data_IF_391226039718
#
_entry.id   IF_391226039718
#
_cell.length_a   1.000
_cell.length_b   1.000
_cell.length_c   1.000
_cell.angle_alpha   90.00
_cell.angle_beta   90.00
_cell.angle_gamma   90.00
#
_symmetry.space_group_name_H-M   'P 1'
#
loop_
_entity.id
_entity.type
_entity.pdbx_description
1 polymer ?
#
# COMPACT_ATOMS: atom_id res chain seq x y z
N UNK A 1 6.35 18.16 18.04
CA UNK A 1 5.63 18.38 16.59
C UNK A 1 6.56 18.45 15.69
N UNK A 2 7.58 17.49 14.69
CA UNK A 2 8.53 17.84 14.07
C UNK A 2 8.21 19.05 13.04
N UNK A 3 8.74 20.13 13.46
CA UNK A 3 8.55 21.43 12.72
C UNK A 3 8.90 21.11 11.19
N UNK A 4 9.37 19.98 10.98
CA UNK A 4 10.21 20.24 9.55
C UNK A 4 9.03 19.12 8.50
N UNK A 5 8.05 17.99 9.11
CA UNK A 5 7.30 17.46 7.77
C UNK A 5 6.34 18.58 7.69
N UNK A 6 5.91 19.13 8.62
CA UNK A 6 4.58 19.80 8.37
C UNK A 6 4.91 21.08 7.11
N UNK A 7 6.29 21.85 7.59
CA UNK A 7 6.80 22.74 6.28
C UNK A 7 6.94 21.77 5.13
N UNK A 8 7.66 20.57 5.29
CA UNK A 8 7.37 19.73 3.70
C UNK A 8 6.22 19.38 3.49
N UNK A 9 5.33 18.74 3.78
CA UNK A 9 3.81 18.64 3.13
C UNK A 9 3.29 20.24 2.94
N UNK A 10 3.29 21.20 3.84
CA UNK A 10 2.63 22.54 2.88
C UNK A 10 3.64 22.87 1.73
N UNK A 11 5.06 23.23 1.85
CA UNK A 11 5.66 22.92 0.50
C UNK A 11 5.59 22.32 -0.77
N UNK A 12 5.01 20.79 -0.37
CA UNK A 12 4.87 20.29 -1.45
C UNK A 12 3.02 20.45 -1.88
N UNK A 13 2.56 20.69 -1.03
CA UNK A 13 1.25 21.00 -1.61
C UNK A 13 1.09 22.23 -2.64
N UNK A 14 1.58 23.25 -2.10
CA UNK A 14 1.94 24.52 -2.62
C UNK A 14 2.33 24.89 -4.11
N UNK A 15 3.51 23.86 -3.93
CA UNK A 15 3.48 23.22 -5.17
C UNK A 15 2.93 22.53 -6.10
N UNK A 16 2.24 21.18 -5.65
CA UNK A 16 1.18 20.60 -6.66
C UNK A 16 0.46 21.33 -7.07
N UNK A 17 -0.29 22.46 -6.41
CA UNK A 17 -1.42 23.19 -6.71
C UNK A 17 -1.09 24.12 -7.84
N UNK A 18 0.15 24.26 -7.61
CA UNK A 18 0.53 25.28 -9.20
C UNK A 18 0.65 24.54 -10.68
N UNK A 19 0.74 23.03 -10.30
CA UNK A 19 0.73 22.04 -11.68
C UNK A 19 -0.77 22.10 -12.07
N UNK A 20 -0.77 22.53 -13.76
CA UNK A 20 -1.88 21.98 -14.63
C UNK A 20 -2.08 20.44 -14.42
N UNK A 21 -1.48 20.21 -14.74
CA UNK A 21 -1.53 18.51 -14.42
C UNK A 21 -0.63 18.04 -13.50
N UNK A 22 -1.50 17.41 -12.38
CA UNK A 22 -0.08 16.86 -11.38
C UNK A 22 -0.16 15.52 -11.79
N UNK A 23 0.62 14.67 -12.88
CA UNK A 23 0.36 13.21 -12.91
C UNK A 23 1.90 12.61 -12.03
N UNK A 24 1.23 11.49 -11.11
CA UNK A 24 2.69 11.04 -10.41
C UNK A 24 2.64 9.80 -11.46
N UNK A 25 4.40 9.28 -11.50
CA UNK A 25 4.14 7.75 -12.78
C UNK A 25 4.90 7.05 -11.97
N UNK A 26 4.85 5.74 -11.16
CA UNK A 26 5.52 4.79 -10.85
C UNK A 26 5.72 3.34 -11.31
N UNK A 27 6.87 3.39 -11.41
CA UNK A 27 7.27 1.52 -12.24
C UNK A 27 8.37 0.89 -11.01
N UNK A 28 7.15 -0.58 -11.21
CA UNK A 28 8.25 -1.49 -10.65
C UNK A 28 8.75 -2.77 -11.79
N UNK A 29 9.80 -3.26 -11.53
CA UNK A 29 9.90 -4.13 -12.36
C UNK A 29 10.32 -5.47 -11.15
N UNK A 30 9.32 -7.33 -11.67
CA UNK A 30 10.38 -8.20 -10.81
C UNK A 30 10.56 -9.18 -11.78
N UNK A 31 11.48 -9.88 -11.23
CA UNK A 31 11.73 -10.97 -11.85
C UNK A 31 11.74 -12.40 -11.50
N UNK A 32 11.19 -13.14 -11.97
CA UNK A 32 11.59 -14.87 -10.70
C UNK A 32 12.92 -15.04 -10.85
N UNK A 33 13.57 -15.63 -9.87
CA UNK A 33 14.99 -15.97 -10.39
C UNK A 33 15.00 -17.33 -10.13
N UNK A 34 14.44 -18.33 -9.73
CA UNK A 34 13.74 -19.46 -8.97
C UNK A 34 12.70 -20.18 -8.23
N UNK A 35 12.14 -21.25 -8.58
CA UNK A 35 10.74 -21.63 -7.64
C UNK A 35 10.19 -20.55 -7.56
N UNK A 36 9.99 -19.69 -6.13
CA UNK A 36 8.92 -19.19 -6.36
C UNK A 36 9.62 -17.89 -6.00
N UNK A 37 10.76 -17.61 -6.02
CA UNK A 37 11.51 -16.57 -4.99
C UNK A 37 11.60 -15.65 -6.31
N UNK A 38 11.45 -13.99 -6.10
CA UNK A 38 10.98 -12.92 -7.21
C UNK A 38 11.70 -11.84 -6.04
N UNK A 39 12.59 -11.46 -7.12
CA UNK A 39 12.96 -9.80 -6.60
C UNK A 39 12.47 -8.86 -7.32
N UNK A 40 12.14 -7.56 -6.92
CA UNK A 40 11.65 -6.61 -7.32
C UNK A 40 12.60 -5.61 -6.87
N UNK A 41 12.69 -4.46 -8.31
CA UNK A 41 13.62 -3.21 -8.38
C UNK A 41 12.45 -2.24 -8.37
N UNK A 42 12.70 -1.12 -7.49
CA UNK A 42 11.53 0.46 -7.95
C UNK A 42 13.01 1.19 -7.50
N UNK A 43 12.77 2.57 -8.28
CA UNK A 43 13.90 3.59 -7.91
C UNK A 43 15.40 2.73 -7.87
N UNK A 44 16.17 2.98 -6.63
CA UNK A 44 17.30 2.54 -6.35
C UNK A 44 17.22 1.47 -5.08
N UNK A 45 16.18 0.69 -4.67
CA UNK A 45 15.63 0.16 -3.61
C UNK A 45 15.43 -1.66 -4.66
N UNK A 46 15.75 -2.57 -3.60
CA UNK A 46 15.45 -3.82 -4.00
C UNK A 46 14.67 -4.30 -2.92
N UNK A 47 13.52 -5.22 -2.96
CA UNK A 47 12.77 -6.12 -2.68
C UNK A 47 12.72 -8.02 -2.56
N UNK A 48 12.94 -8.55 -1.33
CA UNK A 48 12.68 -10.04 -1.70
C UNK A 48 11.35 -10.70 -1.86
N UNK A 49 10.75 -11.15 -2.67
CA UNK A 49 9.63 -11.43 -2.37
C UNK A 49 9.57 -13.15 -2.51
N UNK A 50 8.81 -14.09 -1.44
CA UNK A 50 8.93 -15.40 -1.85
C UNK A 50 7.54 -16.07 -1.52
N UNK A 51 7.30 -16.96 -1.43
CA UNK A 51 6.32 -18.07 -0.37
C UNK A 51 7.06 -18.41 0.75
N UNK A 52 5.92 -18.68 1.71
CA UNK A 52 6.09 -19.96 2.93
C UNK A 52 6.46 -21.24 2.54
N UNK A 53 7.19 -21.84 3.33
CA UNK A 53 7.92 -23.17 3.11
C UNK A 53 6.11 -23.55 2.90
N UNK A 54 5.35 -23.66 3.85
CA UNK A 54 3.95 -24.52 3.23
C UNK A 54 3.67 -24.54 2.44
N UNK A 55 3.91 -23.27 1.73
CA UNK A 55 3.22 -23.34 -0.15
C UNK A 55 4.58 -23.37 -0.80
N UNK A 56 5.50 -23.96 -0.53
CA UNK A 56 6.33 -24.58 -1.59
C UNK A 56 7.51 -23.40 -1.45
N UNK A 57 7.82 -22.77 -1.15
CA UNK A 57 8.39 -21.47 -1.07
C UNK A 57 9.68 -21.47 -0.15
N UNK A 58 10.65 -20.55 -0.31
CA UNK A 58 11.95 -20.63 0.64
C UNK A 58 11.47 -19.57 1.59
N UNK A 59 10.40 -18.49 2.30
CA UNK A 59 10.07 -18.16 3.32
C UNK A 59 11.58 -16.97 3.52
N UNK A 60 12.20 -16.43 2.17
CA UNK A 60 13.14 -15.18 2.49
C UNK A 60 12.63 -14.13 1.97
N UNK A 61 11.03 -13.57 1.93
CA UNK A 61 10.49 -12.58 2.01
C UNK A 61 9.22 -12.91 1.78
N UNK A 62 8.37 -11.75 2.03
CA UNK A 62 6.78 -12.15 2.09
C UNK A 62 6.44 -12.06 0.89
N UNK A 63 5.14 -12.89 1.10
CA UNK A 63 4.35 -12.83 0.02
C UNK A 63 3.95 -11.93 -1.27
N UNK A 64 3.20 -12.06 -1.87
CA UNK A 64 2.76 -10.81 -2.75
C UNK A 64 1.36 -10.14 -2.11
N UNK A 65 0.51 -11.03 -1.32
CA UNK A 65 -0.60 -10.48 -0.83
C UNK A 65 -0.19 -10.06 0.92
N UNK A 66 0.59 -10.53 1.03
CA UNK A 66 1.04 -10.06 2.42
C UNK A 66 1.85 -8.50 2.08
N UNK A 67 2.39 -8.27 0.60
CA UNK A 67 2.68 -6.80 1.08
C UNK A 67 1.65 -6.11 0.05
N UNK A 68 0.48 -6.16 0.04
CA UNK A 68 -0.69 -5.59 -0.78
C UNK A 68 -1.18 -5.14 1.11
N UNK A 69 -1.37 -6.19 1.88
CA UNK A 69 -1.56 -5.77 3.57
C UNK A 69 -0.67 -4.75 3.98
N UNK A 70 0.64 -5.14 3.61
CA UNK A 70 1.60 -3.79 3.89
C UNK A 70 1.64 -2.77 3.60
N UNK A 71 1.18 -2.56 1.94
CA UNK A 71 1.09 -1.53 1.61
C UNK A 71 -0.30 -0.82 1.55
N UNK A 72 -1.09 -1.08 2.15
CA UNK A 72 -2.55 -0.24 3.24
C UNK A 72 -2.21 -0.17 4.42
N UNK A 73 -1.47 -0.78 5.00
CA UNK A 73 -1.13 -0.36 6.70
C UNK A 73 0.03 0.81 6.46
N UNK A 74 0.67 0.93 5.82
CA UNK A 74 1.95 1.62 5.64
C UNK A 74 1.60 3.32 4.81
N UNK A 75 0.39 2.83 4.17
CA UNK A 75 -0.48 4.19 3.34
C UNK A 75 -0.84 4.76 4.57
N UNK A 76 -1.57 4.09 5.25
CA UNK A 76 -2.13 4.97 6.13
C UNK A 76 -1.59 5.46 6.97
N UNK A 77 -0.51 4.77 7.80
CA UNK A 77 0.58 5.48 8.83
C UNK A 77 1.24 6.71 8.39
N UNK A 78 1.44 6.90 6.94
CA UNK A 78 2.61 7.76 6.03
C UNK A 78 1.16 9.14 5.74
N UNK A 79 -0.46 8.69 5.52
CA UNK A 79 -1.21 9.85 5.29
C UNK A 79 -1.76 10.57 6.81
N UNK A 80 -2.00 9.76 7.73
CA UNK A 80 -2.17 9.99 9.44
C UNK A 80 -1.35 11.23 9.59
N UNK A 81 0.28 10.64 9.63
CA UNK A 81 1.28 11.65 9.76
C UNK A 81 1.16 13.46 8.67
N UNK A 82 1.01 13.02 7.30
CA UNK A 82 0.55 13.88 6.73
C UNK A 82 -0.73 15.48 7.12
N UNK A 83 -1.80 14.40 7.71
CA UNK A 83 -3.02 14.96 7.50
C UNK A 83 -2.72 15.46 9.64
N UNK A 84 -2.10 15.19 10.24
CA UNK A 84 -1.81 15.34 11.58
C UNK A 84 -0.90 16.52 11.48
N UNK A 85 0.21 16.12 10.88
CA UNK A 85 0.75 17.66 10.41
C UNK A 85 -0.02 19.16 10.07
N UNK A 86 -0.86 18.82 9.67
CA UNK A 86 -1.58 19.96 9.13
C UNK A 86 -3.01 20.40 9.82
N UNK A 87 -3.31 19.98 10.88
CA UNK A 87 -3.85 19.49 11.65
C UNK A 87 -3.22 20.51 13.47
N UNK A 88 -2.39 20.25 13.16
CA UNK A 88 -1.58 20.48 14.44
C UNK A 88 -1.83 19.66 15.22
N UNK A 89 -1.86 18.43 15.26
CA UNK A 89 -1.90 16.87 16.22
C UNK A 89 -0.80 16.55 16.33
N UNK A 90 -0.16 16.34 17.37
CA UNK A 90 0.87 15.61 17.52
C UNK A 90 1.20 13.80 17.95
N UNK A 91 1.17 13.09 17.22
CA UNK A 91 1.24 11.79 17.07
C UNK A 91 2.54 11.25 17.96
N UNK A 92 2.62 11.00 19.14
CA UNK A 92 3.30 10.12 19.60
C UNK A 92 3.74 8.44 19.41
N UNK A 93 2.89 7.90 19.39
CA UNK A 93 2.59 6.91 18.63
C UNK A 93 1.49 6.32 17.74
N UNK A 94 1.79 5.54 16.75
CA UNK A 94 0.85 5.19 15.51
C UNK A 94 0.98 3.61 15.32
N UNK A 95 0.79 2.61 14.98
CA UNK A 95 0.61 1.36 14.25
C UNK A 95 -0.36 0.94 13.68
N UNK A 96 -0.36 0.33 12.99
CA UNK A 96 -1.73 0.14 12.11
C UNK A 96 -1.85 -1.40 11.63
N UNK A 97 -2.39 -2.61 12.16
CA UNK A 97 -2.41 -3.81 11.83
C UNK A 97 -3.47 -4.21 10.87
N UNK A 98 -3.48 -4.52 9.49
CA UNK A 98 -3.95 -5.02 8.56
C UNK A 98 -4.36 -6.83 8.49
N UNK A 99 -5.50 -7.17 8.68
CA UNK A 99 -5.57 -8.64 8.29
C UNK A 99 -6.55 -8.67 6.97
N UNK A 100 -5.90 -9.91 6.16
CA UNK A 100 -6.68 -10.11 5.37
C UNK A 100 -7.37 -11.51 5.22
N UNK A 101 -8.30 -11.92 4.92
CA UNK A 101 -8.92 -13.04 4.14
C UNK A 101 -8.85 -13.61 2.61
N UNK A 102 -8.71 -14.63 2.26
CA UNK A 102 -8.79 -15.08 1.00
C UNK A 102 -9.26 -16.40 1.31
N UNK A 103 -9.73 -17.29 0.03
CA UNK A 103 -9.52 -18.65 0.16
C UNK A 103 -8.84 -18.94 -1.48
N UNK A 104 -7.97 -19.91 -0.89
CA UNK A 104 -6.68 -20.84 -1.86
C UNK A 104 -7.19 -21.33 -2.77
N UNK A 105 -8.69 -21.85 -2.78
CA UNK A 105 -8.85 -22.45 -4.26
C UNK A 105 -9.49 -21.75 -5.09
N UNK A 106 -9.75 -20.68 -5.16
CA UNK A 106 -9.42 -19.43 -6.14
C UNK A 106 -8.06 -19.35 -6.83
N UNK A 107 -7.10 -18.93 -6.28
CA UNK A 107 -5.64 -18.91 -6.47
C UNK A 107 -5.43 -20.69 -7.38
N UNK A 108 -5.87 -21.65 -6.76
CA UNK A 108 -5.47 -22.28 -7.60
C UNK A 108 -6.12 -23.13 -8.72
N UNK A 109 -7.34 -22.73 -8.95
CA UNK A 109 -8.45 -22.99 -10.03
C UNK A 109 -9.29 -23.90 -9.65
N UNK A 110 -9.38 -24.27 -8.13
CA UNK A 110 -9.88 -25.66 -7.46
C UNK A 110 -11.31 -25.49 -7.73
N UNK A 111 -11.90 -24.19 -7.55
CA UNK A 111 -13.07 -23.80 -7.29
C UNK A 111 -13.14 -21.91 -8.10
N UNK A 112 -14.58 -21.93 -8.75
CA UNK A 112 -14.74 -20.78 -8.98
C UNK A 112 -15.37 -19.73 -7.89
N UNK A 113 -14.59 -19.59 -6.81
CA UNK A 113 -14.59 -18.80 -5.70
C UNK A 113 -13.15 -17.49 -6.34
N UNK A 114 -13.36 -16.19 -5.56
CA UNK A 114 -12.66 -14.97 -5.87
C UNK A 114 -11.13 -15.65 -5.43
N UNK A 115 -10.11 -15.32 -5.72
CA UNK A 115 -8.35 -15.42 -6.19
C UNK A 115 -7.84 -14.50 -5.06
N UNK A 116 -8.24 -13.28 -4.95
CA UNK A 116 -7.72 -11.96 -4.07
C UNK A 116 -8.94 -11.91 -2.86
N UNK A 117 -8.15 -11.19 -1.73
CA UNK A 117 -8.74 -10.71 -0.40
C UNK A 117 -10.34 -10.70 -0.55
N UNK A 118 -11.17 -11.64 0.25
CA UNK A 118 -12.70 -11.22 0.23
C UNK A 118 -13.41 -9.99 1.19
N UNK A 119 -12.02 -10.62 2.30
CA UNK A 119 -12.45 -8.98 3.46
C UNK A 119 -10.65 -9.00 3.85
N UNK A 120 -11.06 -7.15 4.00
CA UNK A 120 -9.37 -6.70 4.92
C UNK A 120 -10.29 -6.02 5.95
N UNK A 121 -9.72 -5.99 6.96
CA UNK A 121 -10.10 -5.39 8.31
C UNK A 121 -8.44 -4.82 8.53
N UNK A 122 -8.24 -3.35 8.99
CA UNK A 122 -7.33 -2.85 9.88
C UNK A 122 -7.92 -2.19 10.81
N UNK A 123 -6.79 -2.02 12.22
CA UNK A 123 -7.07 -1.51 13.07
C UNK A 123 -6.10 -0.22 13.59
N UNK A 124 -6.19 0.78 14.09
CA UNK A 124 -5.45 1.87 14.14
C UNK A 124 -5.37 2.55 15.45
N UNK A 125 -4.17 2.01 15.92
CA UNK A 125 -3.86 2.14 17.41
C UNK A 125 -3.01 3.74 17.44
N UNK A 126 -3.60 4.94 17.99
CA UNK A 126 -3.34 6.16 17.76
C UNK A 126 -2.78 6.78 19.36
N UNK A 127 -1.39 7.12 19.84
CA UNK A 127 -1.44 8.17 21.04
C UNK A 127 -1.09 9.32 20.45
N UNK A 128 -2.09 10.20 21.30
CA UNK A 128 -1.69 11.28 21.28
C UNK A 128 -2.24 12.40 22.37
N UNK A 129 -1.95 13.57 22.26
CA UNK A 129 -2.81 14.49 23.56
C UNK A 129 -3.98 15.05 22.88
N UNK A 130 -4.02 14.74 21.47
CA UNK A 130 -5.24 15.77 21.04
C UNK A 130 -6.70 15.17 21.40
N UNK A 131 -7.93 15.49 21.27
CA UNK A 131 -8.91 15.79 21.74
C UNK A 131 -9.58 14.72 20.90
N UNK A 132 -10.24 13.54 21.35
CA UNK A 132 -10.94 12.28 21.02
C UNK A 132 -11.34 12.88 18.90
N UNK A 133 -12.22 13.78 19.14
CA UNK A 133 -13.43 14.51 17.97
C UNK A 133 -12.31 15.08 16.70
N UNK A 134 -10.81 16.07 17.65
CA UNK A 134 -9.94 15.95 16.31
C UNK A 134 -9.53 14.74 15.89
N UNK A 135 -9.23 13.49 16.51
CA UNK A 135 -8.39 12.33 15.97
C UNK A 135 -9.94 11.64 15.27
N UNK A 136 -11.01 11.95 15.25
CA UNK A 136 -12.16 11.10 14.80
C UNK A 136 -12.16 12.21 13.39
N UNK A 137 -11.61 13.13 13.22
CA UNK A 137 -11.77 13.94 12.41
C UNK A 137 -10.33 13.94 11.69
N UNK A 138 -9.40 13.86 11.91
CA UNK A 138 -8.08 13.03 11.34
C UNK A 138 -8.29 11.81 10.70
N UNK A 139 -9.18 11.10 11.36
CA UNK A 139 -9.10 9.79 10.56
C UNK A 139 -9.93 9.71 9.38
N UNK A 140 -10.95 10.66 9.57
CA UNK A 140 -12.02 10.72 8.30
C UNK A 140 -10.95 11.61 6.99
N UNK A 141 -10.73 12.11 7.50
CA UNK A 141 -9.64 12.76 6.55
C UNK A 141 -8.67 11.94 5.77
N UNK A 142 -8.26 10.76 6.54
CA UNK A 142 -7.38 10.01 5.99
C UNK A 142 -7.93 9.35 5.40
N UNK A 143 -9.07 8.13 5.78
CA UNK A 143 -9.52 7.37 4.77
C UNK A 143 -10.63 7.89 3.55
N UNK A 144 -10.56 9.58 3.39
CA UNK A 144 -10.96 10.40 2.26
C UNK A 144 -9.74 10.19 1.29
N UNK A 145 -8.74 10.31 1.65
CA UNK A 145 -7.69 10.83 0.79
C UNK A 145 -6.20 9.70 1.05
N UNK A 146 -6.57 8.88 1.85
CA UNK A 146 -5.50 7.19 1.15
C UNK A 146 -5.62 6.65 0.22
N UNK A 147 -4.41 6.56 -1.08
CA UNK A 147 -4.48 6.12 -2.48
C UNK A 147 -4.62 4.68 -2.34
N UNK A 148 -3.85 4.00 -1.61
CA UNK A 148 -4.07 2.40 -1.78
C UNK A 148 -5.52 1.77 -1.09
N UNK A 149 -6.16 2.82 0.31
CA UNK A 149 -7.62 2.25 0.14
C UNK A 149 -8.57 2.85 -0.76
N UNK A 150 -8.40 4.07 -1.33
CA UNK A 150 -8.96 4.26 -2.39
C UNK A 150 -9.18 3.74 -3.69
N UNK A 151 -7.60 2.86 -3.73
CA UNK A 151 -7.05 1.60 -4.95
C UNK A 151 -7.41 0.43 -4.67
N UNK A 152 -8.36 -0.07 -3.57
CA UNK A 152 -8.63 -1.00 -2.87
C UNK A 152 -10.24 -1.33 -3.03
N UNK A 153 -11.01 -0.02 -2.71
CA UNK A 153 -11.88 0.27 -2.78
C UNK A 153 -12.50 1.02 -4.59
N UNK A 154 -12.26 1.19 -5.05
CA UNK A 154 -12.30 1.76 -6.13
C UNK A 154 -11.19 1.17 -7.19
N UNK A 155 -11.95 0.36 -8.37
CA UNK A 155 -11.05 -0.48 -9.66
C UNK A 155 -10.20 0.88 -10.14
N UNK A 156 -8.99 0.86 -10.50
CA UNK A 156 -8.37 1.37 -11.36
C UNK A 156 -8.64 0.22 -12.16
N UNK A 157 -8.26 0.93 -13.68
CA UNK A 157 -8.05 0.13 -14.94
C UNK A 157 -6.77 -0.52 -15.06
N UNK A 158 -6.96 -2.10 -15.88
CA UNK A 158 -5.71 -2.43 -15.72
C UNK A 158 -5.85 -3.13 -16.85
N UNK A 159 -4.41 -3.44 -17.21
CA UNK A 159 -4.47 -3.42 -19.07
C UNK A 159 -3.28 -4.60 -18.88
N UNK A 160 -3.18 -5.30 -19.34
CA UNK A 160 -1.97 -6.45 -19.82
C UNK A 160 -1.41 -6.35 -20.76
N UNK A 161 -0.62 -7.18 -21.45
CA UNK A 161 0.32 -7.35 -22.66
C UNK A 161 1.08 -8.80 -22.32
N UNK A 162 1.42 -9.54 -22.90
CA UNK A 162 2.36 -10.62 -23.14
C UNK A 162 3.29 -10.78 -24.25
N UNK A 163 4.38 -10.73 -23.35
CA UNK A 163 5.58 -11.13 -24.47
C UNK A 163 6.19 -12.07 -24.43
N UNK A 164 6.22 -13.21 -25.57
CA UNK A 164 7.24 -14.25 -25.74
C UNK A 164 8.14 -14.22 -26.58
N UNK A 165 9.87 -14.67 -26.04
CA UNK A 165 10.83 -13.73 -26.38
C UNK A 165 10.94 -12.92 -27.41
N UNK A 166 10.17 -11.99 -26.92
CA UNK A 166 10.75 -10.58 -27.02
C UNK A 166 9.63 -10.21 -28.13
N UNK A 167 8.91 -11.12 -28.76
CA UNK A 167 7.08 -10.74 -29.58
C UNK A 167 6.21 -10.50 -28.91
N UNK A 168 5.20 -9.35 -29.05
CA UNK A 168 3.97 -9.15 -28.23
C UNK A 168 3.02 -10.35 -29.04
N UNK A 169 2.34 -11.01 -27.76
CA UNK A 169 1.84 -12.13 -28.79
C UNK A 169 0.20 -11.79 -27.93
N UNK A 170 -0.11 -10.30 -27.15
CA UNK A 170 -1.56 -10.28 -26.15
C UNK A 170 -1.24 -9.11 -25.76
#
# INVERSE_FOLDING_TARGET
>A
MDSQISDVVKRVRDDIKKLKDAKAHFRVNTTLINGFHVEASVRGFKLTIDEPESLGGSNKGPNPVELLLISLGSCQCIVFQVYASELGINIKRLSVTVDGELDPKGFLGISQVQAGFTDIKYTIDIETDADPERVKRLKELVELHCPVLSTLTTPAKITSSLRVNGEVVY
#
